data_IF_025409211739
#
_entry.id   IF_025409211739
#
_cell.length_a   1.000
_cell.length_b   1.000
_cell.length_c   1.000
_cell.angle_alpha   90.00
_cell.angle_beta   90.00
_cell.angle_gamma   90.00
#
_symmetry.space_group_name_H-M   'P 1'
#
loop_
_entity.id
_entity.type
_entity.pdbx_description
1 polymer ?
#
# COMPACT_ATOMS: atom_id res chain seq x y z
N UNK A 1 -18.73 -74.41 2.06
CA UNK A 1 -18.33 -72.79 2.07
C UNK A 1 -19.14 -72.17 1.19
N UNK A 2 -19.83 -71.71 1.32
CA UNK A 2 -20.22 -70.37 0.35
C UNK A 2 -20.98 -69.83 1.08
N UNK A 3 -20.77 -69.16 2.32
CA UNK A 3 -21.53 -67.99 3.01
C UNK A 3 -20.86 -66.71 3.11
N UNK A 4 -19.85 -65.99 2.51
CA UNK A 4 -19.16 -65.10 2.66
C UNK A 4 -19.26 -63.44 1.76
N UNK A 5 -20.18 -64.38 0.61
CA UNK A 5 -20.77 -63.26 -0.41
C UNK A 5 -21.45 -61.96 0.02
N UNK A 6 -22.74 -62.65 0.47
CA UNK A 6 -23.49 -61.76 1.04
C UNK A 6 -23.34 -60.41 2.12
N UNK A 7 -22.30 -60.79 2.58
CA UNK A 7 -21.66 -59.88 3.89
C UNK A 7 -21.25 -58.33 3.62
N UNK A 8 -20.87 -58.30 1.99
CA UNK A 8 -20.11 -57.42 1.25
C UNK A 8 -20.95 -56.34 0.69
N UNK A 9 -22.14 -57.00 0.60
CA UNK A 9 -23.22 -56.07 -0.58
C UNK A 9 -24.10 -55.42 0.55
N UNK A 10 -23.84 -55.44 1.69
CA UNK A 10 -24.74 -54.85 2.79
C UNK A 10 -24.14 -53.34 3.03
N UNK A 11 -22.18 -53.84 3.12
CA UNK A 11 -21.94 -52.35 3.37
C UNK A 11 -21.72 -51.32 2.57
N UNK A 12 -21.66 -52.05 1.43
CA UNK A 12 -21.81 -51.15 0.12
C UNK A 12 -22.84 -50.37 0.10
N UNK A 13 -23.79 -50.88 0.40
CA UNK A 13 -25.39 -49.82 0.25
C UNK A 13 -25.19 -49.46 0.94
N UNK A 14 -24.75 -49.22 2.56
CA UNK A 14 -24.52 -48.08 4.06
C UNK A 14 -23.94 -47.01 3.31
N UNK A 15 -22.67 -47.37 3.02
CA UNK A 15 -21.41 -46.43 2.76
C UNK A 15 -22.30 -45.05 1.24
N UNK A 16 -23.28 -46.11 0.39
CA UNK A 16 -23.69 -45.39 -0.40
C UNK A 16 -25.02 -44.46 0.08
N UNK A 17 -25.70 -45.17 1.05
CA UNK A 17 -26.97 -44.32 1.79
C UNK A 17 -25.97 -42.87 2.75
N UNK A 18 -24.72 -43.84 3.64
CA UNK A 18 -24.46 -42.54 4.11
C UNK A 18 -24.18 -41.35 3.24
N UNK A 19 -22.90 -41.67 2.17
CA UNK A 19 -22.80 -41.05 0.54
C UNK A 19 -23.75 -39.82 0.77
N UNK A 20 -25.17 -40.23 0.59
CA UNK A 20 -25.90 -39.22 0.31
C UNK A 20 -26.59 -38.72 0.69
N UNK A 21 -26.85 -38.95 2.04
CA UNK A 21 -26.92 -38.08 3.18
C UNK A 21 -26.15 -37.01 3.57
N UNK A 22 -24.94 -37.32 3.51
CA UNK A 22 -23.96 -36.57 3.67
C UNK A 22 -23.78 -35.45 2.70
N UNK A 23 -24.16 -35.78 1.29
CA UNK A 23 -23.89 -34.39 0.28
C UNK A 23 -24.95 -33.76 0.03
N UNK A 24 -26.55 -34.61 0.71
CA UNK A 24 -27.69 -33.61 0.95
C UNK A 24 -27.39 -32.91 1.83
N UNK A 25 -27.09 -33.47 3.13
CA UNK A 25 -26.56 -32.29 4.05
C UNK A 25 -25.75 -30.73 3.44
N UNK A 26 -24.83 -31.58 2.95
CA UNK A 26 -23.76 -30.11 2.53
C UNK A 26 -24.57 -29.55 1.44
N UNK A 27 -25.33 -29.48 0.50
CA UNK A 27 -26.47 -29.20 -0.53
C UNK A 27 -27.19 -27.89 0.24
N UNK A 28 -28.02 -28.61 1.50
CA UNK A 28 -29.08 -27.88 2.36
C UNK A 28 -27.43 -26.23 3.11
N UNK A 29 -26.43 -26.97 3.82
CA UNK A 29 -25.60 -25.89 4.03
C UNK A 29 -24.81 -24.79 3.45
N UNK A 30 -24.94 -25.30 2.27
CA UNK A 30 -24.63 -24.07 1.00
C UNK A 30 -25.38 -23.41 0.76
N UNK A 31 -27.03 -23.58 0.38
CA UNK A 31 -27.97 -22.97 0.54
C UNK A 31 -28.12 -21.96 1.56
N UNK A 32 -28.26 -22.43 2.70
CA UNK A 32 -28.03 -21.54 3.81
C UNK A 32 -27.18 -20.50 4.02
N UNK A 33 -25.93 -21.06 3.62
CA UNK A 33 -24.81 -19.72 3.26
C UNK A 33 -24.99 -19.02 2.44
N UNK A 34 -25.64 -19.32 1.31
CA UNK A 34 -25.81 -18.28 0.23
C UNK A 34 -27.21 -17.27 0.19
N UNK A 35 -28.08 -17.91 1.19
CA UNK A 35 -29.28 -17.30 2.07
C UNK A 35 -28.47 -16.29 2.67
N UNK A 36 -27.94 -16.51 3.66
CA UNK A 36 -26.94 -14.94 4.44
C UNK A 36 -26.26 -14.30 4.21
N UNK A 37 -25.52 -14.82 2.91
CA UNK A 37 -25.14 -13.50 2.17
C UNK A 37 -25.97 -12.88 1.63
N UNK A 38 -26.99 -13.44 0.58
CA UNK A 38 -28.07 -13.02 0.32
C UNK A 38 -28.61 -11.86 0.80
N UNK A 39 -28.96 -12.14 2.17
CA UNK A 39 -29.30 -11.14 3.42
C UNK A 39 -28.70 -9.80 3.65
N UNK A 40 -27.05 -10.16 3.84
CA UNK A 40 -26.33 -9.13 4.13
C UNK A 40 -25.70 -8.14 2.96
N UNK A 41 -26.38 -8.85 1.84
CA UNK A 41 -26.37 -7.66 0.55
C UNK A 41 -27.76 -7.04 0.64
N UNK A 42 -28.23 -7.46 0.82
CA UNK A 42 -29.69 -6.34 1.06
C UNK A 42 -29.31 -5.66 2.24
N UNK A 43 -29.01 -5.93 2.82
CA UNK A 43 -29.03 -4.91 4.51
C UNK A 43 -28.10 -3.81 3.97
N UNK A 44 -26.94 -4.18 3.22
CA UNK A 44 -25.97 -3.11 2.89
C UNK A 44 -26.23 -1.90 1.77
N UNK A 45 -27.52 -2.43 0.83
CA UNK A 45 -28.06 -1.88 -0.04
C UNK A 45 -29.24 -1.10 0.18
N UNK A 46 -30.02 -1.57 1.58
CA UNK A 46 -30.74 -0.87 2.64
C UNK A 46 -29.93 0.16 3.32
N UNK A 47 -28.96 0.13 4.39
CA UNK A 47 -27.75 1.31 4.82
C UNK A 47 -27.51 2.12 3.48
N UNK A 48 -26.89 1.97 2.30
CA UNK A 48 -26.84 2.82 1.58
C UNK A 48 -27.77 3.75 1.15
N UNK A 49 -28.68 3.39 0.86
CA UNK A 49 -30.30 4.31 0.24
C UNK A 49 -30.47 5.08 1.20
N UNK A 50 -30.65 4.58 2.69
CA UNK A 50 -30.55 5.22 4.08
C UNK A 50 -29.78 6.48 4.25
N UNK A 51 -28.29 5.89 3.81
CA UNK A 51 -27.39 7.25 3.34
C UNK A 51 -27.52 8.00 2.39
N UNK A 52 -28.08 7.88 1.37
CA UNK A 52 -28.50 8.39 0.42
C UNK A 52 -29.77 9.87 0.80
N UNK A 53 -30.73 9.27 1.35
CA UNK A 53 -31.83 9.94 2.00
C UNK A 53 -31.23 11.42 2.73
N UNK A 54 -30.37 10.73 4.07
CA UNK A 54 -29.58 11.19 4.99
C UNK A 54 -29.06 12.52 4.68
N UNK A 55 -27.62 12.02 3.40
CA UNK A 55 -27.34 12.85 2.44
C UNK A 55 -28.22 14.07 1.93
N UNK A 56 -29.52 13.88 1.09
CA UNK A 56 -30.09 14.76 0.93
C UNK A 56 -31.05 15.58 1.46
N UNK A 57 -31.32 15.04 2.72
CA UNK A 57 -32.13 16.01 3.82
C UNK A 57 -31.03 17.10 4.33
N UNK A 58 -29.52 16.56 4.41
CA UNK A 58 -28.92 17.21 4.74
C UNK A 58 -28.16 18.41 3.93
N UNK A 59 -28.54 18.43 2.48
CA UNK A 59 -28.17 19.23 1.28
C UNK A 59 -28.92 19.90 0.87
N UNK A 60 -30.13 20.81 1.89
CA UNK A 60 -31.29 21.48 1.08
C UNK A 60 -31.09 22.58 2.25
N UNK A 61 -30.14 22.92 3.52
CA UNK A 61 -30.31 24.02 4.07
C UNK A 61 -29.16 24.99 4.51
N UNK A 62 -28.70 26.02 4.13
CA UNK A 62 -27.52 26.73 4.53
C UNK A 62 -26.38 26.84 3.60
N UNK A 63 -26.09 27.14 2.69
CA UNK A 63 -25.28 27.77 2.45
C UNK A 63 -24.09 28.27 3.50
N UNK A 64 -23.33 28.12 3.93
CA UNK A 64 -22.07 28.75 4.59
C UNK A 64 -21.85 29.91 4.10
N UNK A 65 -22.71 31.52 4.32
CA UNK A 65 -22.51 32.40 4.49
C UNK A 65 -21.83 33.27 5.63
N UNK A 66 -20.78 32.63 5.95
CA UNK A 66 -20.01 33.16 7.37
C UNK A 66 -18.73 33.11 7.57
N UNK A 67 -17.67 34.14 6.87
CA UNK A 67 -16.70 34.78 7.21
C UNK A 67 -15.56 35.13 6.18
N UNK A 68 -16.49 36.39 5.66
CA UNK A 68 -15.93 37.33 4.91
C UNK A 68 -16.32 39.04 5.59
N UNK A 69 -16.03 38.95 6.39
CA UNK A 69 -16.39 40.66 6.98
C UNK A 69 -14.51 41.42 7.01
N UNK A 70 -14.59 41.69 6.03
CA UNK A 70 -13.43 42.85 6.27
C UNK A 70 -12.16 42.89 6.95
N UNK A 71 -11.33 42.45 5.94
CA UNK A 71 -9.57 43.27 6.15
C UNK A 71 -9.14 44.26 5.20
N UNK A 72 -9.67 46.09 5.38
CA UNK A 72 -9.18 46.60 4.59
C UNK A 72 -7.76 47.13 4.50
N UNK A 73 -7.26 47.20 2.88
CA UNK A 73 -5.96 47.93 2.72
C UNK A 73 -4.75 48.47 3.69
N UNK A 74 -4.19 49.00 3.95
CA UNK A 74 -3.83 50.20 3.62
C UNK A 74 -2.43 50.43 2.19
N UNK A 75 -2.32 51.33 1.52
CA UNK A 75 -1.64 51.57 0.77
C UNK A 75 -0.43 52.50 1.31
N UNK A 76 0.87 52.00 0.53
CA UNK A 76 1.71 52.92 0.42
C UNK A 76 2.82 52.38 -1.30
N UNK A 77 2.91 53.12 -2.13
CA UNK A 77 3.21 54.22 -2.58
C UNK A 77 4.95 54.93 -2.15
N UNK A 78 5.64 54.44 -2.83
CA UNK A 78 6.76 54.97 -2.92
C UNK A 78 7.37 54.69 -4.69
N UNK A 79 8.58 55.38 -5.18
CA UNK A 79 8.48 55.85 -6.37
C UNK A 79 9.73 55.21 -7.16
N UNK A 80 9.87 54.62 -8.35
CA UNK A 80 10.49 55.56 -9.37
C UNK A 80 12.08 55.20 -9.02
N UNK A 81 12.90 54.63 -9.43
CA UNK A 81 13.91 55.32 -11.28
C UNK A 81 14.51 54.06 -11.98
N UNK A 82 14.76 54.56 -13.17
CA UNK A 82 15.64 54.26 -14.54
C UNK A 82 16.52 52.87 -14.86
N UNK A 83 16.13 53.32 -15.89
CA UNK A 83 16.48 52.31 -17.27
C UNK A 83 18.38 52.32 -17.02
N UNK A 84 18.62 51.45 -17.67
CA UNK A 84 19.77 51.56 -18.71
C UNK A 84 20.39 49.38 -19.56
N UNK A 85 20.40 49.74 -20.56
CA UNK A 85 20.77 48.94 -21.68
C UNK A 85 21.40 47.50 -20.81
N UNK A 86 21.56 46.03 -21.46
CA UNK A 86 22.19 45.63 -21.95
C UNK A 86 21.76 44.54 -22.87
N UNK A 87 22.25 44.37 -24.13
CA UNK A 87 22.10 44.02 -25.30
C UNK A 87 23.70 42.64 -25.23
N UNK A 88 23.41 41.46 -25.34
CA UNK A 88 24.37 40.47 -26.05
C UNK A 88 25.58 40.00 -25.01
N UNK A 89 25.27 38.75 -24.44
CA UNK A 89 26.20 37.80 -24.41
C UNK A 89 25.97 36.22 -24.91
N UNK A 90 25.63 35.86 -25.90
CA UNK A 90 26.15 34.42 -25.91
C UNK A 90 27.29 33.81 -25.79
N UNK A 91 27.45 32.93 -24.86
CA UNK A 91 28.70 32.10 -24.53
C UNK A 91 28.20 30.65 -23.72
N UNK A 92 27.88 29.84 -24.49
CA UNK A 92 27.87 28.33 -24.35
C UNK A 92 28.71 27.90 -22.78
N UNK A 93 28.24 27.83 -21.64
CA UNK A 93 28.48 26.94 -20.39
C UNK A 93 27.70 26.02 -19.83
N UNK A 94 28.07 25.13 -19.56
CA UNK A 94 27.47 23.16 -19.54
C UNK A 94 26.26 23.58 -18.12
N UNK A 95 25.12 23.20 -18.52
CA UNK A 95 24.31 22.58 -17.95
C UNK A 95 23.65 22.61 -16.36
N UNK A 96 24.04 24.01 -15.54
CA UNK A 96 23.38 23.58 -14.61
C UNK A 96 21.36 23.61 -14.34
N UNK A 97 21.06 23.41 -13.73
CA UNK A 97 19.35 22.75 -13.97
C UNK A 97 19.20 23.74 -13.00
N UNK A 98 19.16 25.04 -13.54
CA UNK A 98 18.06 26.30 -13.19
C UNK A 98 16.23 25.95 -13.98
N UNK A 99 15.55 25.42 -13.35
CA UNK A 99 14.62 24.96 -13.39
C UNK A 99 13.96 26.58 -13.42
N UNK A 100 13.17 26.93 -14.79
CA UNK A 100 12.27 27.93 -14.97
C UNK A 100 11.70 27.95 -13.74
N UNK A 101 10.61 28.90 -13.58
CA UNK A 101 9.54 28.56 -12.36
C UNK A 101 8.70 28.23 -13.31
N UNK A 102 8.32 27.22 -13.94
CA UNK A 102 7.51 26.88 -14.57
C UNK A 102 5.91 26.95 -13.54
N UNK A 103 4.66 27.54 -13.45
CA UNK A 103 3.44 27.75 -13.27
C UNK A 103 3.06 25.87 -12.61
N UNK A 104 2.94 26.15 -11.63
CA UNK A 104 2.83 24.13 -10.95
C UNK A 104 1.46 23.60 -11.47
N UNK A 105 0.43 24.42 -11.99
CA UNK A 105 -0.57 24.50 -11.98
C UNK A 105 -0.51 23.67 -14.57
N UNK A 106 0.44 24.03 -14.63
CA UNK A 106 0.82 23.24 -16.09
C UNK A 106 1.46 22.34 -16.09
N UNK A 107 2.30 21.69 -15.12
CA UNK A 107 2.67 20.45 -15.05
C UNK A 107 1.58 19.32 -15.39
N UNK A 108 2.86 18.71 -16.62
CA UNK A 108 2.61 17.43 -17.19
C UNK A 108 2.95 16.19 -15.93
N UNK A 109 2.56 15.29 -16.57
CA UNK A 109 2.54 13.85 -15.54
C UNK A 109 4.59 13.79 -15.46
N UNK A 110 5.39 14.19 -16.38
CA UNK A 110 6.80 13.91 -16.73
C UNK A 110 7.13 15.23 -15.40
N UNK A 111 6.89 16.38 -15.76
CA UNK A 111 7.01 17.09 -14.50
C UNK A 111 7.07 16.67 -13.42
N UNK A 112 5.91 15.92 -12.50
CA UNK A 112 5.24 15.15 -11.56
C UNK A 112 6.44 14.62 -11.43
N UNK A 113 6.65 13.79 -12.06
CA UNK A 113 7.47 12.43 -11.76
C UNK A 113 9.19 12.53 -11.63
N UNK A 114 9.36 13.79 -12.13
CA UNK A 114 10.51 15.00 -12.33
C UNK A 114 10.80 15.22 -10.59
N UNK A 115 9.56 15.64 -10.12
CA UNK A 115 9.59 16.36 -8.77
C UNK A 115 9.58 15.64 -7.55
N UNK A 116 8.63 14.51 -7.90
CA UNK A 116 8.69 12.96 -7.34
C UNK A 116 10.03 12.56 -6.47
N UNK A 117 10.83 12.23 -8.17
CA UNK A 117 12.29 11.87 -7.74
C UNK A 117 13.33 13.19 -6.95
N UNK A 118 12.86 14.40 -7.22
CA UNK A 118 13.56 14.98 -6.12
C UNK A 118 13.41 15.30 -4.57
N UNK A 119 11.95 14.78 -4.51
CA UNK A 119 11.49 14.83 -3.47
C UNK A 119 11.97 13.62 -2.45
N UNK A 120 12.36 12.87 -3.28
CA UNK A 120 12.73 11.24 -3.02
C UNK A 120 11.78 10.61 -2.85
N UNK A 121 10.45 10.43 -3.47
CA UNK A 121 9.12 9.59 -3.34
C UNK A 121 8.91 9.22 -4.72
N UNK A 122 10.23 8.83 -5.71
CA UNK A 122 9.79 8.02 -6.98
C UNK A 122 9.25 6.96 -6.98
N UNK A 123 9.05 5.75 -6.02
CA UNK A 123 8.34 4.99 -5.43
C UNK A 123 6.91 4.78 -6.41
N UNK A 124 6.10 6.36 -5.58
CA UNK A 124 4.83 6.36 -6.21
C UNK A 124 4.73 6.81 -7.42
N UNK A 125 5.42 7.29 -8.22
CA UNK A 125 5.79 7.59 -9.77
C UNK A 125 4.65 7.11 -10.41
N UNK A 126 4.38 5.89 -10.20
CA UNK A 126 3.50 5.06 -11.10
C UNK A 126 1.64 5.04 -10.66
N UNK A 127 2.06 5.15 -9.54
CA UNK A 127 0.85 5.62 -8.85
C UNK A 127 -0.38 7.01 -9.31
N UNK A 128 1.00 8.04 -9.58
CA UNK A 128 0.54 8.96 -9.77
C UNK A 128 0.32 9.14 -10.85
N UNK A 129 1.02 8.54 -11.97
CA UNK A 129 1.13 8.32 -13.62
C UNK A 129 -0.50 7.67 -13.58
N UNK A 130 -0.97 6.39 -13.50
CA UNK A 130 -1.95 5.76 -13.44
C UNK A 130 -2.98 6.55 -13.02
N UNK A 131 -2.75 6.98 -12.40
CA UNK A 131 -4.52 8.32 -11.53
C UNK A 131 -4.06 9.47 -12.64
N UNK A 132 -3.58 10.02 -13.50
CA UNK A 132 -3.42 10.63 -14.25
C UNK A 132 -3.32 12.02 -13.44
N UNK A 133 -2.48 12.16 -12.20
CA UNK A 133 -2.48 13.43 -11.56
C UNK A 133 -1.83 14.94 -12.32
N UNK A 134 -2.40 15.37 -12.67
CA UNK A 134 -1.79 16.70 -13.09
C UNK A 134 -1.81 17.61 -12.38
N UNK A 135 -0.87 18.64 -12.41
CA UNK A 135 -0.20 19.78 -12.03
C UNK A 135 -0.98 20.38 -10.69
N UNK A 136 -2.36 21.09 -11.90
CA UNK A 136 -3.89 21.33 -11.15
C UNK A 136 -4.21 20.41 -9.71
N UNK A 137 -4.07 18.79 -10.26
CA UNK A 137 -4.96 18.35 -8.91
C UNK A 137 -3.45 18.01 -8.03
N UNK A 138 -2.55 17.96 -8.23
CA UNK A 138 -1.47 17.75 -7.44
C UNK A 138 -1.15 19.01 -6.27
N UNK A 139 -2.26 20.29 -6.61
CA UNK A 139 -2.13 21.32 -5.70
C UNK A 139 -3.31 21.43 -4.78
N UNK A 140 -4.04 20.14 -5.35
CA UNK A 140 -5.56 20.14 -4.32
C UNK A 140 -5.29 19.09 -3.56
N UNK A 141 -4.86 17.73 -3.56
CA UNK A 141 -4.44 16.56 -3.26
C UNK A 141 -4.84 17.09 -1.55
N UNK A 142 -5.65 16.22 -0.68
CA UNK A 142 -5.73 15.99 0.72
C UNK A 142 -5.07 14.63 1.07
N UNK A 143 -4.33 14.75 2.32
CA UNK A 143 -4.42 13.75 3.07
C UNK A 143 -5.15 11.87 2.86
N UNK A 144 -6.24 12.04 2.49
CA UNK A 144 -7.31 11.11 1.85
C UNK A 144 -6.91 10.37 0.36
N UNK A 145 -6.80 11.96 -0.27
CA UNK A 145 -6.41 11.19 -1.86
C UNK A 145 -4.84 10.50 -2.06
N UNK A 146 -3.88 10.85 -0.56
CA UNK A 146 -3.07 10.47 -0.76
C UNK A 146 -2.99 8.45 0.13
N UNK A 147 -3.74 8.62 0.55
CA UNK A 147 -4.25 7.16 1.02
C UNK A 147 -4.55 6.26 0.33
N UNK A 148 -5.52 6.75 -0.72
CA UNK A 148 -6.15 6.15 -2.45
C UNK A 148 -5.17 5.80 -3.43
N UNK A 149 -4.24 6.67 -3.39
CA UNK A 149 -3.22 6.79 -4.09
C UNK A 149 -1.89 5.18 -3.49
N UNK A 150 -2.08 4.95 -3.28
CA UNK A 150 -1.15 3.81 -1.83
C UNK A 150 -0.22 4.47 -0.96
N UNK A 151 0.25 5.58 -0.41
CA UNK A 151 0.58 6.09 -0.01
C UNK A 151 0.16 5.71 1.84
N UNK A 152 0.34 4.31 2.11
CA UNK A 152 -0.30 4.15 3.42
C UNK A 152 0.47 4.56 4.28
N UNK A 153 1.59 5.14 4.22
CA UNK A 153 2.67 5.40 5.33
C UNK A 153 2.52 7.03 6.19
N UNK A 154 1.86 7.25 7.28
CA UNK A 154 1.49 8.44 8.00
C UNK A 154 3.12 9.37 7.43
N UNK A 155 3.80 9.28 7.92
CA UNK A 155 4.98 10.05 7.96
C UNK A 155 5.72 10.10 6.53
N UNK A 156 5.05 9.09 5.41
CA UNK A 156 5.40 9.52 3.80
C UNK A 156 4.37 10.49 3.66
N UNK A 157 3.11 10.26 3.96
CA UNK A 157 1.91 11.23 3.58
C UNK A 157 2.24 13.04 3.85
N UNK A 158 2.69 12.84 5.35
CA UNK A 158 3.01 13.99 5.78
C UNK A 158 4.22 14.80 5.16
N UNK A 159 5.43 13.97 4.94
CA UNK A 159 6.46 14.69 4.03
C UNK A 159 5.89 15.14 2.93
N UNK A 160 4.59 14.62 2.07
CA UNK A 160 4.08 14.57 0.45
C UNK A 160 3.82 16.16 0.81
N UNK A 161 2.62 16.37 1.46
CA UNK A 161 1.22 17.43 1.85
C UNK A 161 2.54 18.37 2.35
N UNK A 162 3.97 18.15 3.06
CA UNK A 162 4.80 19.32 3.31
C UNK A 162 5.29 20.00 2.00
N UNK A 163 5.94 18.68 0.84
CA UNK A 163 6.10 19.40 -0.30
C UNK A 163 5.20 20.31 -0.94
N UNK A 164 3.86 19.67 -0.79
CA UNK A 164 2.66 20.09 -1.95
C UNK A 164 2.53 21.46 -1.23
N UNK A 165 2.78 21.63 -0.14
CA UNK A 165 2.22 22.98 0.55
C UNK A 165 3.55 23.83 0.20
N UNK A 166 4.74 23.64 0.19
CA UNK A 166 6.05 24.42 -0.45
C UNK A 166 5.77 24.55 -1.80
N UNK A 167 5.13 23.50 -2.63
CA UNK A 167 4.40 24.09 -3.92
C UNK A 167 3.87 25.09 -4.07
N UNK A 168 2.65 24.70 -3.44
CA UNK A 168 1.12 26.34 -3.05
C UNK A 168 1.93 27.36 -3.00
N UNK A 169 3.08 27.45 -1.72
CA UNK A 169 3.78 28.80 -1.66
C UNK A 169 4.55 29.58 -2.60
N UNK A 170 4.52 28.83 -3.50
CA UNK A 170 5.68 30.11 -5.22
C UNK A 170 7.22 29.38 -4.30
N UNK A 171 7.53 29.10 -3.04
CA UNK A 171 8.79 29.26 -2.34
C UNK A 171 9.45 27.99 -2.90
N UNK A 172 10.65 28.46 -4.24
CA UNK A 172 11.19 27.50 -4.72
C UNK A 172 12.04 25.90 -3.65
N UNK A 173 11.77 25.29 -3.77
CA UNK A 173 12.75 23.92 -3.36
C UNK A 173 14.17 24.27 -3.59
N UNK A 174 14.67 25.93 -3.20
CA UNK A 174 15.88 25.70 -2.84
C UNK A 174 16.87 24.77 -2.34
N UNK A 175 17.83 23.80 -2.74
CA UNK A 175 18.54 22.42 -2.93
C UNK A 175 19.39 22.55 -1.37
N UNK A 176 18.98 23.34 -0.36
CA UNK A 176 19.59 23.44 0.96
C UNK A 176 19.10 22.53 1.76
N UNK A 177 18.19 21.80 1.90
CA UNK A 177 17.33 21.13 3.08
C UNK A 177 17.35 19.80 2.74
N UNK A 178 18.34 18.96 1.99
CA UNK A 178 18.64 17.48 1.56
C UNK A 178 20.07 16.97 2.50
N UNK A 179 20.43 18.44 3.59
CA UNK A 179 21.62 18.10 4.40
C UNK A 179 21.17 17.40 5.95
N UNK A 180 20.97 16.65 6.27
CA UNK A 180 21.49 15.56 7.32
C UNK A 180 20.95 16.31 8.72
N UNK A 181 19.74 15.74 8.94
CA UNK A 181 19.38 15.00 10.70
C UNK A 181 20.12 14.47 10.73
N UNK A 182 21.05 14.77 11.51
CA UNK A 182 21.91 14.19 12.41
C UNK A 182 21.26 14.62 13.75
N UNK A 183 20.64 14.21 14.81
CA UNK A 183 19.49 14.63 15.53
C UNK A 183 21.04 14.50 16.73
N UNK A 184 21.35 15.92 17.11
CA UNK A 184 22.42 16.28 18.07
C UNK A 184 21.75 16.73 19.01
N UNK A 185 21.47 16.01 20.43
CA UNK A 185 21.03 16.27 21.35
C UNK A 185 22.15 17.59 22.09
N UNK A 186 21.61 18.38 22.10
CA UNK A 186 22.59 19.90 23.12
C UNK A 186 21.57 19.50 24.29
N UNK A 187 22.55 18.99 25.89
CA UNK A 187 22.07 19.10 27.07
C UNK A 187 22.36 20.47 27.26
N UNK A 188 21.47 21.46 28.03
CA UNK A 188 21.70 22.41 29.44
C UNK A 188 20.92 21.99 30.62
N UNK A 189 21.40 22.25 31.79
CA UNK A 189 21.34 21.70 33.01
C UNK A 189 20.16 22.53 33.67
N UNK A 190 19.81 21.64 34.59
CA UNK A 190 18.85 22.02 35.88
C UNK A 190 17.20 22.92 35.46
N UNK A 191 16.04 22.15 35.90
CA UNK A 191 15.34 22.49 36.95
C UNK A 191 14.23 22.39 37.23
N UNK A 192 13.45 22.10 38.00
CA UNK A 192 11.93 21.73 38.48
C UNK A 192 11.65 20.59 38.30
N UNK A 193 11.19 19.57 38.80
CA UNK A 193 9.71 18.42 38.55
C UNK A 193 9.04 18.60 38.91
N UNK A 194 8.04 19.03 37.60
CA UNK A 194 6.54 19.01 38.37
C UNK A 194 5.90 17.15 38.35
N UNK A 195 5.86 17.00 39.61
CA UNK A 195 5.27 15.64 39.75
C UNK A 195 3.66 15.60 39.47
N UNK A 196 3.35 15.30 37.99
CA UNK A 196 2.04 15.15 37.24
C UNK A 196 1.77 13.24 38.14
N UNK A 197 0.84 14.03 39.35
CA UNK A 197 0.68 12.57 40.29
C UNK A 197 -1.32 12.11 39.41
N UNK A 198 -1.65 11.12 38.98
CA UNK A 198 -1.95 9.95 38.20
C UNK A 198 -3.46 10.22 39.05
N UNK A 199 -3.95 10.40 40.76
CA UNK A 199 -4.97 10.94 41.04
C UNK A 199 -6.27 12.24 40.42
N UNK A 200 -5.46 12.69 39.80
CA UNK A 200 -6.01 14.16 39.51
C UNK A 200 -7.06 13.76 38.04
N UNK A 201 -7.19 12.52 37.40
CA UNK A 201 -8.44 12.51 36.27
C UNK A 201 -9.51 12.34 36.61
N UNK A 202 -10.17 13.39 36.35
CA UNK A 202 -11.49 13.64 36.45
C UNK A 202 -12.63 12.35 35.76
N UNK A 203 -13.18 11.59 35.29
CA UNK A 203 -13.67 10.81 34.78
C UNK A 203 -14.76 11.60 34.36
N UNK A 204 -13.71 11.66 32.69
CA UNK A 204 -14.79 12.30 31.42
C UNK A 204 -16.32 11.46 31.38
N UNK A 205 -17.15 12.41 31.62
CA UNK A 205 -18.83 12.52 31.72
C UNK A 205 -18.96 12.37 30.21
N UNK A 206 -19.66 11.36 29.84
CA UNK A 206 -19.55 10.76 28.37
C UNK A 206 -20.85 12.34 27.51
N UNK A 207 -19.86 12.49 26.75
CA UNK A 207 -21.02 14.04 26.11
C UNK A 207 -21.08 13.30 24.42
N UNK A 208 -22.03 12.31 23.79
CA UNK A 208 -22.07 12.34 22.46
C UNK A 208 -22.50 13.41 21.91
N UNK A 209 -21.90 13.67 20.50
CA UNK A 209 -22.55 14.92 19.47
C UNK A 209 -21.09 14.80 18.69
N UNK A 210 -21.15 14.22 17.42
CA UNK A 210 -21.33 15.16 16.29
C UNK A 210 -20.75 15.63 15.00
N UNK A 211 -20.72 15.25 13.91
CA UNK A 211 -20.21 15.68 12.40
C UNK A 211 -18.84 15.48 12.67
N UNK A 212 -18.52 14.72 11.54
CA UNK A 212 -18.35 14.96 9.99
C UNK A 212 -17.22 15.83 9.30
N UNK A 213 -16.44 15.52 8.43
CA UNK A 213 -16.98 14.82 7.35
C UNK A 213 -15.34 14.96 6.69
N UNK A 214 -14.96 14.78 5.54
CA UNK A 214 -15.14 14.07 4.04
C UNK A 214 -14.34 13.46 3.00
N UNK A 215 -14.42 12.63 2.37
CA UNK A 215 -14.61 13.07 1.05
C UNK A 215 -14.41 11.40 0.16
N UNK A 216 -15.20 11.08 -0.93
CA UNK A 216 -15.83 12.06 -1.75
C UNK A 216 -16.27 10.55 -3.13
N UNK A 217 -17.38 10.92 -4.10
CA UNK A 217 -18.23 10.07 -4.29
C UNK A 217 -16.94 10.04 -5.56
N UNK A 218 -17.03 8.59 -6.63
CA UNK A 218 -16.43 8.48 -7.60
C UNK A 218 -17.70 8.05 -8.48
N UNK A 219 -17.84 7.91 -9.62
CA UNK A 219 -18.84 7.83 -11.00
C UNK A 219 -18.86 6.48 -11.14
N UNK A 220 -20.71 5.72 -11.25
CA UNK A 220 -20.34 4.40 -12.10
C UNK A 220 -19.82 4.30 -13.08
N UNK A 221 -19.15 2.64 -12.50
CA UNK A 221 -18.99 1.81 -13.17
C UNK A 221 -19.20 0.45 -13.31
N UNK A 222 -20.37 0.01 -13.48
CA UNK A 222 -21.17 -1.36 -12.69
C UNK A 222 -21.58 -2.33 -13.58
N UNK A 223 -21.70 -1.80 -14.98
CA UNK A 223 -22.23 -2.51 -16.08
C UNK A 223 -21.85 -3.46 -17.09
N UNK A 224 -20.61 -3.90 -16.18
CA UNK A 224 -19.22 -4.41 -17.23
C UNK A 224 -18.41 -5.58 -16.82
N UNK A 225 -18.66 -6.02 -15.49
CA UNK A 225 -17.69 -6.89 -14.93
C UNK A 225 -18.10 -7.87 -14.82
N UNK A 226 -19.26 -8.27 -15.46
CA UNK A 226 -19.99 -9.67 -15.11
C UNK A 226 -19.51 -10.70 -16.29
N UNK A 227 -18.78 -10.26 -17.20
CA UNK A 227 -17.86 -10.97 -18.17
C UNK A 227 -16.71 -11.82 -17.97
N UNK A 228 -16.11 -10.53 -17.08
CA UNK A 228 -14.41 -10.90 -16.96
C UNK A 228 -14.33 -11.76 -15.61
N UNK A 229 -15.54 -11.78 -15.12
CA UNK A 229 -15.11 -12.63 -13.27
C UNK A 229 -15.52 -13.93 -13.55
N UNK A 230 -16.38 -14.75 -14.68
CA UNK A 230 -16.35 -16.02 -14.97
C UNK A 230 -15.05 -16.93 -15.96
N UNK A 231 -13.97 -15.86 -16.86
CA UNK A 231 -13.02 -15.84 -17.11
C UNK A 231 -11.99 -16.17 -15.62
N UNK A 232 -12.26 -15.37 -14.93
CA UNK A 232 -10.88 -15.92 -13.80
C UNK A 232 -11.34 -17.42 -13.14
N UNK A 233 -12.80 -17.38 -12.83
CA UNK A 233 -13.16 -18.51 -11.85
C UNK A 233 -12.88 -19.54 -12.86
N UNK A 234 -12.72 -19.99 -14.01
CA UNK A 234 -12.64 -20.89 -15.16
C UNK A 234 -11.03 -21.26 -14.95
N UNK A 235 -10.26 -19.89 -14.72
CA UNK A 235 -8.74 -19.97 -15.22
C UNK A 235 -8.55 -20.75 -13.65
N UNK A 236 -9.20 -20.59 -12.57
CA UNK A 236 -8.67 -21.28 -11.40
C UNK A 236 -8.76 -22.29 -11.12
N UNK A 237 -10.09 -23.07 -11.55
CA UNK A 237 -10.95 -24.37 -11.71
C UNK A 237 -9.55 -25.25 -13.10
N UNK A 238 -9.46 -24.91 -14.04
CA UNK A 238 -8.24 -25.50 -14.89
C UNK A 238 -6.85 -25.40 -14.63
N UNK A 239 -6.25 -24.76 -13.28
CA UNK A 239 -5.13 -24.75 -12.37
C UNK A 239 -5.61 -26.15 -11.71
N UNK A 240 -6.11 -26.31 -11.10
CA UNK A 240 -6.56 -27.43 -10.39
C UNK A 240 -6.59 -28.26 -11.09
N UNK A 241 -7.07 -28.72 -11.96
CA UNK A 241 -7.14 -30.13 -12.89
C UNK A 241 -5.61 -30.60 -13.28
N UNK A 242 -5.20 -29.71 -13.26
CA UNK A 242 -3.66 -29.59 -13.54
C UNK A 242 -2.39 -30.11 -12.84
N UNK A 243 -3.20 -30.14 -11.40
CA UNK A 243 -2.37 -30.88 -9.94
C UNK A 243 -2.65 -31.97 -10.15
N UNK A 244 -3.32 -32.85 -10.85
CA UNK A 244 -3.84 -33.90 -10.02
C UNK A 244 -2.41 -35.45 -10.71
N UNK A 245 -1.96 -35.22 -11.29
CA UNK A 245 -0.89 -36.41 -11.68
C UNK A 245 0.79 -36.19 -11.38
N UNK A 246 0.94 -35.24 -11.00
CA UNK A 246 2.37 -35.58 -10.78
C UNK A 246 2.25 -35.99 -9.02
N UNK A 247 2.53 -37.26 -8.46
CA UNK A 247 2.96 -37.36 -7.22
C UNK A 247 4.82 -37.20 -7.23
N UNK A 248 5.30 -36.06 -6.89
CA UNK A 248 6.39 -35.60 -6.32
C UNK A 248 6.35 -35.06 -5.18
N UNK A 249 7.41 -35.76 -4.69
CA UNK A 249 7.80 -35.15 -2.94
C UNK A 249 7.75 -33.85 -2.45
N UNK A 250 7.29 -33.59 -2.97
CA UNK A 250 7.65 -31.76 -2.65
C UNK A 250 7.55 -31.08 -0.93
N UNK A 251 8.58 -31.45 -0.67
CA UNK A 251 8.55 -31.09 0.64
C UNK A 251 8.78 -29.43 1.36
N UNK A 252 7.53 -28.91 0.42
CA UNK A 252 7.92 -27.49 -0.13
C UNK A 252 6.98 -26.55 1.22
N UNK A 253 6.16 -27.13 2.09
CA UNK A 253 6.11 -26.43 3.14
C UNK A 253 5.55 -27.78 4.25
N UNK A 254 6.63 -27.66 5.14
CA UNK A 254 6.53 -28.24 6.15
C UNK A 254 5.81 -27.69 7.14
N UNK A 255 4.57 -27.28 7.47
CA UNK A 255 3.96 -26.63 8.76
C UNK A 255 4.87 -26.64 9.53
N UNK A 256 5.28 -25.62 10.57
CA UNK A 256 5.97 -25.60 11.34
C UNK A 256 5.53 -26.11 12.73
N UNK A 257 4.39 -26.04 12.66
CA UNK A 257 3.86 -26.91 13.75
C UNK A 257 3.81 -28.25 13.94
N UNK A 258 4.28 -28.92 13.34
CA UNK A 258 4.43 -30.65 12.65
C UNK A 258 6.22 -30.53 13.98
N UNK A 259 6.77 -29.55 13.99
CA UNK A 259 8.39 -30.14 14.80
C UNK A 259 8.16 -29.49 16.22
N UNK A 260 7.05 -29.22 16.29
CA UNK A 260 6.80 -28.71 18.08
C UNK A 260 6.42 -29.51 18.59
N UNK A 261 6.90 -30.75 19.62
CA UNK A 261 6.75 -31.54 20.06
C UNK A 261 5.01 -31.50 20.48
N UNK A 262 4.50 -32.49 19.92
CA UNK A 262 2.93 -32.87 20.60
C UNK A 262 2.97 -32.56 21.84
N UNK A 263 3.05 -31.64 23.00
CA UNK A 263 2.85 -31.43 24.14
C UNK A 263 1.64 -31.25 24.53
N UNK A 264 1.50 -32.19 25.86
CA UNK A 264 0.05 -31.67 26.27
C UNK A 264 -1.57 -31.28 26.08
N UNK A 265 -1.20 -30.06 24.81
CA UNK A 265 -2.54 -29.55 24.17
C UNK A 265 -3.61 -30.79 23.49
N UNK A 266 -3.29 -31.54 23.17
CA UNK A 266 -4.23 -32.84 22.24
C UNK A 266 -4.29 -33.72 23.86
N UNK A 267 -4.28 -33.89 24.64
CA UNK A 267 -4.02 -34.57 25.58
C UNK A 267 -5.72 -33.90 26.25
N UNK A 268 -5.50 -32.84 26.03
CA UNK A 268 -7.23 -32.10 26.71
C UNK A 268 -6.73 -31.88 28.11
N UNK A 269 -5.37 -31.70 28.63
CA UNK A 269 -4.96 -31.06 30.69
C UNK A 269 -4.48 -29.73 29.78
N UNK A 270 -5.13 -28.79 29.74
CA UNK A 270 -5.09 -27.55 29.29
C UNK A 270 -5.50 -26.95 31.00
N UNK A 271 -3.76 -26.25 31.28
CA UNK A 271 -3.70 -25.79 32.15
C UNK A 271 -4.54 -24.74 32.23
N UNK A 272 -5.30 -24.14 32.40
CA UNK A 272 -5.62 -22.64 31.84
C UNK A 272 -5.03 -21.46 33.33
N UNK A 273 -5.00 -22.16 34.27
CA UNK A 273 -4.30 -21.14 35.00
C UNK A 273 -2.29 -20.62 34.40
N UNK A 274 -1.84 -21.78 34.23
CA UNK A 274 -0.93 -21.74 33.76
C UNK A 274 -0.46 -21.25 32.76
N UNK A 275 -1.32 -21.12 31.41
CA UNK A 275 -1.27 -20.72 30.29
C UNK A 275 -1.70 -18.89 30.43
N UNK A 276 -2.49 -18.78 31.82
CA UNK A 276 -2.96 -17.47 31.44
C UNK A 276 -1.60 -16.45 32.26
N UNK A 277 -1.11 -17.39 33.40
CA UNK A 277 0.61 -17.31 33.97
C UNK A 277 1.44 -16.44 33.01
N UNK A 278 1.99 -17.66 32.01
CA UNK A 278 2.46 -17.61 30.89
C UNK A 278 2.15 -16.11 30.00
N UNK A 279 0.66 -15.79 29.81
CA UNK A 279 0.50 -14.71 29.30
C UNK A 279 0.46 -13.42 30.30
N UNK A 280 0.15 -13.34 31.28
CA UNK A 280 0.33 -12.29 32.27
C UNK A 280 2.28 -11.98 32.65
N UNK A 281 2.67 -12.92 32.52
CA UNK A 281 4.07 -12.94 32.59
C UNK A 281 5.21 -12.29 30.55
N UNK A 282 4.69 -12.94 29.62
CA UNK A 282 4.55 -12.61 28.28
C UNK A 282 4.38 -10.92 28.27
N UNK A 283 3.30 -10.20 29.08
CA UNK A 283 2.65 -8.82 28.55
C UNK A 283 3.79 -8.36 29.47
N UNK A 284 3.84 -8.46 30.77
CA UNK A 284 4.91 -7.93 31.83
C UNK A 284 6.00 -7.14 31.25
N UNK A 285 6.75 -8.80 30.49
CA UNK A 285 8.07 -8.53 30.03
C UNK A 285 7.66 -7.87 28.43
N UNK A 286 6.99 -7.40 27.71
CA UNK A 286 6.54 -6.58 26.76
C UNK A 286 6.71 -4.94 27.01
N UNK A 287 5.28 -4.79 28.22
CA UNK A 287 5.96 -3.54 29.00
C UNK A 287 7.00 -2.68 29.73
N UNK A 288 7.84 -3.84 30.52
CA UNK A 288 9.40 -3.06 31.01
C UNK A 288 10.08 -3.63 29.76
N UNK A 289 10.36 -4.44 28.55
CA UNK A 289 11.46 -4.66 27.30
C UNK A 289 11.17 -2.74 26.42
N UNK A 290 9.76 -1.86 26.75
CA UNK A 290 9.55 -0.70 26.57
C UNK A 290 10.36 0.33 26.89
N UNK A 291 11.03 0.25 28.43
CA UNK A 291 11.23 1.12 28.74
C UNK A 291 12.92 1.29 29.18
N UNK A 292 13.60 -0.50 28.88
CA UNK A 292 14.55 -0.24 28.97
C UNK A 292 15.83 -0.03 27.53
N UNK A 293 15.08 0.85 26.51
CA UNK A 293 15.63 1.46 25.69
C UNK A 293 17.11 1.97 25.96
N UNK A 294 18.15 1.84 27.34
CA UNK A 294 19.10 1.85 26.75
C UNK A 294 20.31 1.22 26.98
N UNK A 295 19.40 0.04 26.16
CA UNK A 295 20.85 -1.19 26.45
C UNK A 295 20.16 -1.82 24.53
N UNK A 296 19.44 -1.61 24.58
CA UNK A 296 18.89 -2.43 23.13
C UNK A 296 19.63 -1.89 21.65
N UNK A 297 20.30 -0.55 21.66
CA UNK A 297 20.90 -0.14 20.65
C UNK A 297 21.68 -1.03 20.68
N UNK A 298 23.27 -0.96 21.51
CA UNK A 298 23.96 -1.95 21.42
C UNK A 298 23.71 -3.52 21.02
N UNK A 299 23.11 -4.25 21.61
CA UNK A 299 22.67 -5.75 21.35
C UNK A 299 22.01 -5.87 19.60
N UNK A 300 21.36 -5.00 19.19
CA UNK A 300 20.90 -4.74 17.61
C UNK A 300 21.58 -4.35 16.56
N UNK A 301 22.68 -3.55 17.30
CA UNK A 301 23.55 -3.70 16.34
C UNK A 301 24.57 -4.51 16.33
N UNK A 302 24.96 -5.55 16.89
CA UNK A 302 26.09 -6.83 16.58
C UNK A 302 25.34 -7.62 16.08
N UNK A 303 24.10 -7.32 16.19
CA UNK A 303 23.21 -8.65 15.08
C UNK A 303 23.05 -8.17 13.81
N UNK A 304 22.46 -6.86 13.68
CA UNK A 304 22.57 -6.36 12.11
C UNK A 304 23.98 -6.38 11.10
N UNK A 305 24.85 -6.16 11.76
CA UNK A 305 25.78 -5.74 11.47
C UNK A 305 26.44 -7.11 10.44
N UNK A 306 26.38 -8.53 10.91
CA UNK A 306 26.29 -9.56 10.26
C UNK A 306 25.63 -9.97 9.60
N UNK A 307 24.12 -9.38 9.07
CA UNK A 307 23.38 -9.70 8.33
C UNK A 307 22.42 -8.82 6.99
N UNK A 308 23.09 -7.67 7.60
CA UNK A 308 22.99 -6.30 6.73
C UNK A 308 23.91 -6.01 5.36
N UNK A 309 24.77 -6.76 5.06
CA UNK A 309 25.75 -6.99 3.92
C UNK A 309 25.49 -7.52 2.80
N UNK A 310 25.14 -6.68 1.80
CA UNK A 310 24.52 -6.43 0.44
C UNK A 310 23.06 -6.72 0.31
N UNK A 311 22.52 -5.73 0.41
CA UNK A 311 20.76 -5.90 0.09
C UNK A 311 21.74 -5.81 -2.00
N UNK A 312 21.88 -6.87 -2.38
CA UNK A 312 22.13 -7.15 -3.84
C UNK A 312 20.68 -6.98 -4.31
N UNK A 313 20.53 -5.75 -5.02
CA UNK A 313 19.41 -5.12 -5.75
C UNK A 313 19.04 -6.42 -6.69
N UNK A 314 18.17 -7.42 -6.56
CA UNK A 314 17.49 -8.18 -7.66
C UNK A 314 16.72 -7.48 -9.14
N UNK A 315 16.83 -8.36 -10.17
CA UNK A 315 16.61 -7.20 -11.14
C UNK A 315 15.92 -8.56 -12.07
N UNK A 316 14.88 -8.18 -12.79
CA UNK A 316 14.03 -9.07 -13.48
C UNK A 316 14.81 -9.38 -15.48
N UNK A 317 14.83 -10.54 -15.68
CA UNK A 317 14.90 -10.72 -17.20
C UNK A 317 14.17 -9.94 -17.96
N UNK A 318 14.35 -8.97 -18.98
CA UNK A 318 13.05 -8.72 -19.82
C UNK A 318 12.35 -9.28 -20.96
N UNK A 319 13.36 -10.63 -21.20
CA UNK A 319 12.69 -11.59 -22.15
C UNK A 319 12.12 -12.75 -21.24
N UNK A 320 12.64 -13.66 -20.51
CA UNK A 320 12.68 -14.82 -19.65
C UNK A 320 11.84 -14.50 -18.15
N UNK A 321 11.89 -13.13 -17.33
CA UNK A 321 11.49 -12.84 -16.18
C UNK A 321 12.03 -13.36 -15.41
N UNK A 322 13.23 -14.11 -15.25
CA UNK A 322 13.97 -14.94 -14.33
C UNK A 322 14.52 -13.37 -13.07
N UNK A 323 14.45 -13.62 -11.99
CA UNK A 323 14.78 -12.79 -11.35
C UNK A 323 16.77 -13.25 -11.17
N UNK A 324 17.65 -12.52 -11.32
CA UNK A 324 19.00 -12.15 -11.49
C UNK A 324 19.58 -11.06 -10.02
N UNK A 325 20.60 -11.52 -9.48
CA UNK A 325 21.53 -10.21 -9.00
C UNK A 325 21.84 -9.36 -10.07
N UNK A 326 21.91 -7.77 -9.91
CA UNK A 326 22.59 -7.14 -11.17
C UNK A 326 23.90 -7.08 -11.58
N UNK A 327 24.66 -7.90 -10.50
CA UNK A 327 26.40 -8.38 -11.00
C UNK A 327 26.30 -9.40 -12.16
N UNK A 328 24.99 -10.13 -12.41
CA UNK A 328 24.88 -11.65 -13.37
C UNK A 328 24.24 -10.94 -14.35
N UNK A 329 23.44 -10.30 -14.69
CA UNK A 329 22.54 -9.71 -15.77
C UNK A 329 23.95 -8.70 -16.72
N UNK A 330 23.40 -9.19 -18.04
CA UNK A 330 23.79 -8.92 -19.11
C UNK A 330 23.12 -7.26 -19.06
N UNK A 331 23.47 -6.13 -19.25
CA UNK A 331 22.66 -4.85 -19.77
C UNK A 331 22.86 -4.72 -20.76
N UNK A 332 22.14 -4.06 -21.78
CA UNK A 332 21.64 -3.40 -22.99
C UNK A 332 22.12 -1.96 -22.90
N UNK A 333 23.02 -1.38 -23.36
CA UNK A 333 23.26 0.10 -23.35
C UNK A 333 22.27 0.99 -24.26
N UNK A 334 21.64 0.13 -25.49
CA UNK A 334 20.63 0.84 -26.31
C UNK A 334 19.40 0.71 -25.89
N UNK A 335 19.18 0.18 -25.24
CA UNK A 335 17.91 -0.36 -24.29
C UNK A 335 17.48 -0.23 -22.91
N UNK A 336 18.48 -0.03 -22.24
CA UNK A 336 18.89 0.63 -20.88
C UNK A 336 18.22 -1.24 -20.15
N UNK A 337 18.22 -2.08 -21.02
CA UNK A 337 17.42 -3.08 -20.37
C UNK A 337 18.53 -4.16 -19.71
N UNK A 338 18.12 -5.02 -18.69
CA UNK A 338 18.79 -6.08 -17.90
C UNK A 338 18.22 -7.60 -18.92
N UNK A 339 19.42 -8.21 -18.73
CA UNK A 339 18.80 -9.79 -19.39
C UNK A 339 19.62 -10.32 -18.89
N UNK A 340 19.20 -11.83 -18.27
CA UNK A 340 20.01 -13.21 -17.49
C UNK A 340 21.35 -13.76 -18.54
N UNK A 341 20.91 -13.55 -20.07
CA UNK A 341 21.95 -14.16 -20.83
C UNK A 341 21.77 -13.75 -22.16
N UNK A 342 23.31 -13.78 -23.22
CA UNK A 342 23.29 -12.87 -24.23
C UNK A 342 21.98 -13.25 -25.00
N UNK A 343 22.07 -14.83 -24.80
CA UNK A 343 20.77 -15.83 -25.69
C UNK A 343 19.29 -14.54 -25.64
N UNK A 344 18.90 -14.42 -24.31
CA UNK A 344 17.67 -13.52 -23.98
C UNK A 344 17.78 -11.90 -24.34
N UNK A 345 19.36 -11.58 -24.32
CA UNK A 345 19.09 -10.37 -25.07
C UNK A 345 18.80 -10.46 -26.75
N UNK A 346 19.70 -11.04 -27.24
CA UNK A 346 19.08 -11.62 -28.56
C UNK A 346 17.62 -11.79 -29.42
N UNK A 347 17.14 -12.89 -28.21
CA UNK A 347 15.78 -12.84 -29.06
C UNK A 347 14.46 -11.71 -28.07
N UNK A 348 14.97 -11.09 -27.38
CA UNK A 348 14.17 -9.56 -27.23
C UNK A 348 14.19 -8.82 -28.95
N UNK A 349 15.65 -8.48 -29.05
CA UNK A 349 16.12 -7.86 -30.04
C UNK A 349 15.07 -8.35 -31.26
N UNK A 350 15.05 -9.20 -31.57
CA UNK A 350 14.74 -10.04 -33.07
C UNK A 350 12.85 -9.79 -32.65
N UNK A 351 12.72 -9.95 -31.14
CA UNK A 351 11.12 -9.89 -31.31
C UNK A 351 10.27 -8.16 -31.28
N UNK A 352 11.37 -7.26 -30.69
CA UNK A 352 11.72 -6.12 -31.22
C UNK A 352 11.29 -5.47 -32.40
N UNK A 353 12.53 -6.04 -33.33
CA UNK A 353 12.42 -5.81 -34.96
C UNK A 353 11.44 -6.30 -35.26
N UNK A 354 10.54 -7.83 -35.31
CA UNK A 354 9.42 -8.11 -35.89
C UNK A 354 8.52 -7.27 -35.39
N UNK A 355 8.34 -6.90 -34.14
CA UNK A 355 7.10 -5.94 -33.91
C UNK A 355 7.12 -4.79 -34.46
N UNK A 356 8.57 -4.14 -35.07
CA UNK A 356 8.32 -2.92 -35.84
C UNK A 356 8.58 -3.07 -36.96
N UNK A 357 8.94 -4.09 -37.90
CA UNK A 357 8.41 -4.78 -38.98
C UNK A 357 6.66 -4.52 -39.57
N UNK A 358 6.35 -5.64 -38.53
CA UNK A 358 4.94 -5.32 -38.41
C UNK A 358 4.05 -3.81 -38.35
N UNK A 359 4.24 -3.42 -37.71
CA UNK A 359 3.86 -1.73 -37.58
C UNK A 359 3.88 -1.02 -39.02
N UNK A 360 5.47 -1.48 -39.38
CA UNK A 360 5.88 -0.58 -40.97
C UNK A 360 4.75 -0.64 -41.37
N UNK A 361 4.31 -2.23 -41.63
CA UNK A 361 3.47 -2.77 -42.60
C UNK A 361 2.17 -2.78 -42.67
N UNK A 362 1.91 -2.19 -41.84
CA UNK A 362 0.14 -1.84 -41.41
C UNK A 362 0.04 -0.36 -41.40
N UNK A 363 1.00 0.50 -41.74
CA UNK A 363 0.87 2.08 -42.47
C UNK A 363 1.24 2.28 -43.82
#
# INVERSE_FOLDING_TARGET
MTSSSGIASIRSVRDANEARIAAKKLELDTKAMESRLCAVRLAVLHDQQKLELERSQKHNGHRWKSSRKNRQKPESKIESRNSTDNQNNEKITMASQHQPKRNVRKWDRCDIQNWLTRIGMEEYGAAFEFNNVTGAILLKLEDQDLIYLGVETSSTRDRMLKAIKKLRSGKSIDAKTTENVKFTQKETPDDKSLLIHWSHTTPMRGNRSENALEQQATVNAADAVDALHMSNINGILQWKEHEGDTLSQDKFWSNPADKVTNGELKKGILNEEKEHEAFRAAVSAWRTASRSTNNIENVVRERKEKECSAIVSKQSCWQCYRLGTTESMTHDLELSKGFCSVTCRNLYKNECARYHERIAESE
#
